data_IF_035756972695
#
_entry.id   IF_035756972695
#
_cell.length_a   1.000
_cell.length_b   1.000
_cell.length_c   1.000
_cell.angle_alpha   90.00
_cell.angle_beta   90.00
_cell.angle_gamma   90.00
#
_symmetry.space_group_name_H-M   'P 1'
#
loop_
_entity.id
_entity.type
_entity.pdbx_description
1 polymer ?
#
# COMPACT_ATOMS: atom_id res chain seq x y z
N UNK A 1 -7.80 8.68 12.98
CA UNK A 1 -6.86 9.62 13.19
C UNK A 1 -6.79 10.17 14.67
N UNK A 2 -7.97 11.29 14.64
CA UNK A 2 -8.62 12.05 15.12
C UNK A 2 -9.14 11.77 16.68
N UNK A 3 -10.35 10.56 16.28
CA UNK A 3 -10.64 9.48 17.50
C UNK A 3 -10.09 8.59 17.66
N UNK A 4 -9.15 8.06 17.16
CA UNK A 4 -8.05 7.09 17.81
C UNK A 4 -6.94 7.51 17.53
N UNK A 5 -6.02 8.04 17.74
CA UNK A 5 -4.43 8.85 17.49
C UNK A 5 -4.19 7.53 18.49
N UNK A 6 -4.40 6.55 19.93
CA UNK A 6 -3.19 5.75 20.01
C UNK A 6 -3.19 4.35 19.07
N UNK A 7 -3.63 4.33 17.98
CA UNK A 7 -3.48 3.54 16.99
C UNK A 7 -2.29 3.91 15.72
N UNK A 8 -2.50 5.17 16.00
CA UNK A 8 -1.58 5.80 14.88
C UNK A 8 0.20 5.43 15.50
N UNK A 9 0.98 4.62 14.37
CA UNK A 9 2.05 4.25 14.84
C UNK A 9 2.99 5.70 14.39
N UNK A 10 4.13 5.91 15.56
CA UNK A 10 4.18 7.33 15.28
C UNK A 10 5.80 7.24 14.05
N UNK A 11 6.00 5.47 13.62
CA UNK A 11 6.83 5.34 12.36
C UNK A 11 6.35 4.47 11.61
N UNK A 12 5.08 5.44 11.42
CA UNK A 12 4.52 5.01 10.12
C UNK A 12 4.57 5.07 8.85
N UNK A 13 3.97 5.05 7.92
CA UNK A 13 4.34 5.50 6.54
C UNK A 13 3.22 6.48 5.87
N UNK A 14 2.75 7.58 6.64
CA UNK A 14 1.94 8.97 6.27
C UNK A 14 2.18 9.49 4.67
N UNK A 15 3.74 9.39 4.64
CA UNK A 15 4.24 10.27 3.49
C UNK A 15 4.15 9.50 2.09
N UNK A 16 3.74 8.07 2.21
CA UNK A 16 3.21 7.36 1.23
C UNK A 16 1.96 7.80 0.41
N UNK A 17 0.68 7.99 1.13
CA UNK A 17 0.08 8.13 1.48
C UNK A 17 -0.78 9.52 1.21
N UNK A 18 0.15 10.46 1.62
CA UNK A 18 -0.17 12.08 1.87
C UNK A 18 0.92 13.11 1.01
N UNK A 19 0.96 14.02 0.87
CA UNK A 19 1.78 15.00 0.18
C UNK A 19 2.20 15.77 1.44
N UNK A 20 0.63 16.33 2.00
CA UNK A 20 0.72 17.33 3.38
C UNK A 20 0.67 17.09 4.63
N UNK A 21 1.04 16.16 5.09
CA UNK A 21 0.53 15.73 6.58
C UNK A 21 -0.33 14.78 7.23
N UNK A 22 -1.38 14.53 5.99
CA UNK A 22 -2.59 14.01 6.41
C UNK A 22 -3.89 15.06 6.24
N UNK A 23 -3.87 16.15 5.58
CA UNK A 23 -4.74 16.82 5.08
C UNK A 23 -5.41 15.96 4.20
N UNK A 24 -4.42 15.79 2.76
CA UNK A 24 -5.86 14.90 1.82
C UNK A 24 -4.40 13.69 1.59
N UNK A 25 -5.38 13.10 0.49
CA UNK A 25 -5.12 11.59 0.09
C UNK A 25 -4.20 11.73 -1.54
N UNK A 26 -3.71 11.25 -1.72
CA UNK A 26 -2.44 11.63 -2.83
C UNK A 26 -2.93 10.00 -4.44
N UNK A 27 -3.94 9.58 -3.36
CA UNK A 27 -4.72 8.48 -4.40
C UNK A 27 -3.47 7.10 -4.45
N UNK A 28 -1.86 6.98 -3.76
CA UNK A 28 -1.06 6.72 -3.74
C UNK A 28 -1.39 5.21 -2.79
N UNK A 29 -1.79 3.60 -3.43
CA UNK A 29 -1.70 2.58 -2.74
C UNK A 29 -1.06 1.50 -3.45
N UNK A 30 -0.59 -0.12 -2.42
CA UNK A 30 -0.19 -1.12 -2.72
C UNK A 30 -1.67 -1.57 -3.52
N UNK A 31 -1.11 -2.84 -4.76
CA UNK A 31 -2.01 -3.01 -5.48
C UNK A 31 -2.26 -4.70 -4.78
N UNK A 32 -3.72 -4.61 -4.37
CA UNK A 32 -3.89 -5.73 -3.71
C UNK A 32 -4.09 -7.11 -4.47
N UNK A 33 -4.04 -6.82 -5.63
CA UNK A 33 -4.02 -8.07 -6.80
C UNK A 33 -2.64 -9.16 -6.51
N UNK A 34 -1.84 -8.27 -5.67
CA UNK A 34 -0.48 -9.28 -5.08
C UNK A 34 -0.56 -8.95 -4.32
N UNK A 35 -0.56 -9.80 -2.40
CA UNK A 35 -0.28 -9.11 -1.15
C UNK A 35 0.28 -10.52 -0.72
N UNK A 36 1.39 -10.58 0.31
CA UNK A 36 2.08 -11.55 1.21
C UNK A 36 2.06 -10.61 2.43
N UNK A 37 1.35 -10.87 3.19
CA UNK A 37 0.91 -10.28 4.39
C UNK A 37 0.24 -10.97 6.09
N UNK A 38 1.14 -10.51 6.66
CA UNK A 38 0.60 -11.48 8.07
C UNK A 38 -0.58 -11.04 8.43
N UNK A 39 -1.61 -12.18 9.03
CA UNK A 39 -3.01 -11.95 8.84
C UNK A 39 -3.12 -11.42 10.23
N UNK A 40 -2.12 -11.43 11.17
CA UNK A 40 -2.22 -10.66 12.85
C UNK A 40 -2.36 -8.95 12.75
N UNK A 41 -2.03 -8.27 11.62
CA UNK A 41 -2.32 -7.12 11.45
C UNK A 41 -3.86 -6.61 10.78
N UNK A 42 -4.22 -7.64 10.39
CA UNK A 42 -5.74 -7.87 9.81
C UNK A 42 -6.64 -8.22 11.13
N UNK A 43 -6.14 -8.88 11.49
CA UNK A 43 -6.69 -9.35 13.00
C UNK A 43 -6.99 -8.69 14.35
N UNK A 44 -5.60 -7.82 14.17
CA UNK A 44 -5.41 -6.77 15.16
C UNK A 44 -7.26 -5.56 15.61
N UNK A 45 -7.15 -5.43 16.85
CA UNK A 45 -7.79 -4.42 17.38
C UNK A 45 -8.35 -2.72 16.38
N UNK A 46 -6.76 -2.29 16.08
CA UNK A 46 -6.92 -1.52 15.35
C UNK A 46 -7.27 -1.52 13.46
N UNK A 47 -7.07 -2.62 12.90
CA UNK A 47 -7.36 -2.86 11.78
C UNK A 47 -8.91 -2.82 12.29
N UNK A 48 -9.43 -3.78 12.70
CA UNK A 48 -10.80 -4.07 13.05
C UNK A 48 -11.57 -2.67 13.47
N UNK A 49 -11.38 -1.99 14.23
CA UNK A 49 -11.75 -0.61 14.52
C UNK A 49 -11.83 0.23 13.06
N UNK A 50 -10.48 0.11 12.15
CA UNK A 50 -10.72 0.84 11.32
C UNK A 50 -11.68 0.37 9.86
N UNK A 51 -11.60 -0.71 9.79
CA UNK A 51 -13.15 -1.03 8.92
C UNK A 51 -14.32 -1.13 9.58
N UNK A 52 -14.48 -1.27 10.50
CA UNK A 52 -15.69 -0.92 11.05
C UNK A 52 -16.04 0.48 11.24
N UNK A 53 -15.13 1.26 11.33
CA UNK A 53 -15.48 2.34 10.81
C UNK A 53 -15.64 3.17 9.90
N UNK A 54 -15.34 2.51 8.86
CA UNK A 54 -15.25 2.51 7.39
C UNK A 54 -16.71 2.15 7.08
N UNK A 55 -17.04 0.75 7.32
CA UNK A 55 -18.37 0.28 7.10
C UNK A 55 -19.53 0.97 7.33
N UNK A 56 -19.54 1.50 8.53
CA UNK A 56 -20.14 2.09 9.38
C UNK A 56 -20.55 3.39 8.29
N UNK A 57 -19.42 4.03 7.36
CA UNK A 57 -19.77 5.19 6.41
C UNK A 57 -20.28 4.92 5.12
N UNK A 58 -20.04 3.34 4.82
CA UNK A 58 -21.38 3.00 3.56
C UNK A 58 -20.28 3.45 2.35
N UNK A 59 -18.97 3.60 2.63
CA UNK A 59 -18.77 4.37 0.98
C UNK A 59 -18.01 2.82 0.27
N UNK A 60 -18.32 1.90 1.18
CA UNK A 60 -18.12 0.61 -0.04
C UNK A 60 -19.16 0.46 -1.23
N UNK A 61 -20.50 0.68 -0.45
CA UNK A 61 -21.86 0.78 -1.39
C UNK A 61 -22.21 2.15 -1.89
N UNK A 62 -22.23 3.13 -1.47
CA UNK A 62 -22.87 4.58 -1.65
C UNK A 62 -21.45 5.40 -2.85
N UNK A 63 -19.81 4.22 -2.70
CA UNK A 63 -19.19 5.01 -3.14
C UNK A 63 -18.26 3.71 -3.74
N UNK A 64 -17.19 3.92 -4.47
CA UNK A 64 -16.43 2.19 -4.86
C UNK A 64 -15.11 2.04 -3.49
N UNK A 65 -15.38 2.44 -2.54
CA UNK A 65 -13.88 1.71 -2.18
C UNK A 65 -13.67 0.40 -2.44
N UNK A 66 -12.28 0.32 -2.69
CA UNK A 66 -11.84 -0.64 -3.28
C UNK A 66 -10.98 -0.96 -1.95
N UNK A 67 -10.64 -2.61 -1.88
CA UNK A 67 -9.74 -3.45 -0.77
C UNK A 67 -8.05 -2.58 -1.26
N UNK A 68 -7.83 -2.38 -2.11
CA UNK A 68 -6.17 -1.88 -2.34
C UNK A 68 -6.12 -0.40 -1.64
N UNK A 69 -6.52 0.65 -1.75
CA UNK A 69 -6.51 1.41 -1.05
C UNK A 69 -6.82 1.50 0.56
N UNK A 70 -7.89 0.97 1.10
CA UNK A 70 -8.26 0.65 2.78
C UNK A 70 -6.76 -0.23 3.00
N UNK A 71 -6.62 -1.26 2.63
CA UNK A 71 -5.53 -2.11 3.16
C UNK A 71 -4.71 -0.58 2.94
N UNK A 72 -3.82 -0.38 2.19
CA UNK A 72 -2.96 0.61 1.93
C UNK A 72 -3.51 1.95 3.08
N UNK A 73 -4.04 2.58 3.34
CA UNK A 73 -4.15 3.85 4.41
C UNK A 73 -4.33 2.79 5.62
N UNK A 74 -4.42 1.40 6.06
CA UNK A 74 -4.41 1.07 6.76
C UNK A 74 -2.97 0.73 7.65
N UNK A 75 -2.23 0.15 6.04
CA UNK A 75 -0.70 -0.62 6.72
C UNK A 75 -0.09 1.11 6.83
N UNK A 76 -0.40 1.99 6.21
CA UNK A 76 0.27 3.02 6.44
C UNK A 76 0.40 4.39 7.60
N UNK A 77 -0.83 3.91 8.03
CA UNK A 77 -1.10 4.51 9.34
C UNK A 77 -0.95 3.74 10.82
N UNK A 78 -1.13 2.34 10.59
CA UNK A 78 -1.28 1.97 11.82
C UNK A 78 0.35 0.89 11.88
N UNK A 79 0.47 0.60 11.05
CA UNK A 79 2.04 -0.39 10.83
C UNK A 79 2.99 0.79 11.12
N UNK A 80 4.59 -0.07 11.45
CA UNK A 80 5.92 0.82 11.06
C UNK A 80 6.17 0.32 9.64
N UNK A 81 6.42 1.40 9.04
CA UNK A 81 7.11 1.33 7.81
C UNK A 81 8.22 0.56 7.65
N UNK A 82 9.16 0.27 9.22
CA UNK A 82 9.47 -1.06 8.41
C UNK A 82 9.14 -2.18 8.16
N UNK A 83 8.12 -2.20 8.42
CA UNK A 83 7.23 -3.78 8.78
C UNK A 83 6.19 -3.95 6.95
N UNK A 84 6.57 -2.77 6.08
CA UNK A 84 5.76 -2.80 4.38
C UNK A 84 7.72 -3.23 4.00
N UNK A 85 7.28 -3.88 3.17
CA UNK A 85 8.19 -4.84 2.26
C UNK A 85 7.52 -4.96 0.74
N UNK A 86 8.61 -4.05 0.19
CA UNK A 86 8.47 -4.08 -1.79
C UNK A 86 9.09 -5.73 -2.07
N UNK A 87 8.66 -6.35 -2.79
CA UNK A 87 9.31 -7.56 -3.22
C UNK A 87 9.88 -7.57 -4.55
N UNK A 88 11.24 -6.60 -5.37
CA UNK A 88 11.99 -6.00 -5.53
C UNK A 88 12.21 -7.02 -6.68
N UNK A 89 12.52 -8.46 -6.46
CA UNK A 89 12.90 -9.47 -6.81
C UNK A 89 11.74 -10.57 -7.75
N UNK A 90 10.41 -10.05 -7.34
CA UNK A 90 9.26 -10.95 -7.58
C UNK A 90 8.80 -10.39 -8.96
N UNK A 91 9.01 -11.10 -10.43
CA UNK A 91 8.09 -10.64 -11.60
C UNK A 91 6.78 -11.22 -10.98
N UNK A 92 6.26 -10.23 -11.52
CA UNK A 92 4.62 -10.00 -11.17
C UNK A 92 3.68 -9.22 -12.42
N UNK A 93 2.80 -10.18 -12.82
CA UNK A 93 1.72 -9.29 -13.74
C UNK A 93 0.41 -9.57 -13.60
N UNK A 94 -0.17 -8.43 -13.46
CA UNK A 94 -1.84 -8.49 -13.65
C UNK A 94 -2.24 -7.22 -14.47
N UNK A 95 -2.71 -7.86 -16.34
CA UNK A 95 -2.94 -6.86 -16.90
C UNK A 95 -3.74 -5.65 -16.41
N UNK A 96 -3.22 -4.58 -17.03
CA UNK A 96 -2.49 -4.44 -18.22
C UNK A 96 -1.16 -4.58 -17.40
N UNK A 97 -0.74 -4.41 -16.07
CA UNK A 97 0.49 -3.84 -15.25
C UNK A 97 1.11 -5.16 -15.30
N UNK A 98 2.56 -4.78 -14.96
CA UNK A 98 3.91 -5.86 -14.77
C UNK A 98 4.48 -4.82 -14.05
N UNK A 99 5.40 -5.46 -12.72
CA UNK A 99 6.64 -5.32 -11.96
C UNK A 99 7.70 -6.18 -12.55
N UNK A 100 8.74 -5.84 -13.51
CA UNK A 100 9.90 -6.50 -14.14
C UNK A 100 10.81 -6.53 -13.37
N UNK A 101 11.82 -7.29 -12.56
CA UNK A 101 12.85 -7.08 -11.96
C UNK A 101 13.92 -7.15 -12.88
N UNK A 102 14.45 -5.90 -11.97
CA UNK A 102 16.09 -5.74 -13.22
C UNK A 102 17.17 -6.19 -13.22
N UNK A 103 17.32 -7.50 -12.56
CA UNK A 103 17.99 -8.49 -12.15
C UNK A 103 18.87 -9.11 -11.97
N UNK A 104 19.17 -10.60 -11.09
CA UNK A 104 20.96 -11.22 -11.17
C UNK A 104 19.96 -12.63 -11.15
N UNK A 105 19.26 -13.19 -11.93
CA UNK A 105 19.29 -14.42 -11.91
C UNK A 105 18.23 -14.99 -12.48
N UNK A 106 18.71 -16.36 -13.34
CA UNK A 106 18.06 -16.52 -14.77
C UNK A 106 16.58 -17.21 -14.59
N UNK A 107 15.64 -16.55 -15.33
CA UNK A 107 14.26 -17.33 -14.82
C UNK A 107 13.09 -16.12 -15.51
N UNK A 108 13.19 -14.92 -15.28
CA UNK A 108 12.28 -13.84 -15.60
C UNK A 108 11.71 -13.85 -17.52
N UNK A 109 10.75 -13.88 -17.44
CA UNK A 109 10.43 -13.92 -18.94
C UNK A 109 9.60 -12.38 -19.50
N UNK A 110 9.46 -11.15 -18.68
CA UNK A 110 8.64 -10.15 -18.52
C UNK A 110 10.29 -9.10 -19.20
N UNK A 111 9.78 -7.80 -19.61
CA UNK A 111 10.66 -7.28 -20.59
C UNK A 111 10.53 -5.94 -19.30
N UNK A 112 11.79 -5.94 -19.13
CA UNK A 112 12.09 -4.45 -18.20
C UNK A 112 11.14 -2.98 -18.80
N UNK A 113 11.82 -3.48 -19.96
CA UNK A 113 10.61 -2.31 -20.80
C UNK A 113 9.18 -1.78 -20.57
N UNK A 114 8.50 -2.61 -20.34
CA UNK A 114 7.40 -2.91 -19.75
C UNK A 114 6.81 -3.07 -18.33
N UNK A 115 8.34 -2.42 -17.23
CA UNK A 115 7.70 -2.43 -15.72
C UNK A 115 7.03 -1.10 -15.94
N UNK A 116 5.77 -1.28 -14.78
CA UNK A 116 5.50 -0.39 -14.03
C UNK A 116 5.79 1.17 -13.10
N UNK A 117 6.97 0.15 -12.70
CA UNK A 117 7.97 0.47 -11.59
C UNK A 117 7.87 2.31 -11.68
N UNK A 118 8.27 2.49 -12.50
CA UNK A 118 9.23 3.95 -13.05
C UNK A 118 8.24 4.68 -13.82
N UNK A 119 7.24 4.55 -13.98
CA UNK A 119 6.10 5.22 -15.12
C UNK A 119 5.29 6.13 -14.07
N UNK A 120 5.02 7.08 -14.50
CA UNK A 120 4.20 8.40 -13.99
C UNK A 120 3.04 7.60 -12.90
N UNK A 121 2.18 6.76 -13.22
CA UNK A 121 1.14 6.08 -12.61
C UNK A 121 1.79 5.13 -11.42
N UNK A 122 2.85 4.80 -10.94
CA UNK A 122 3.95 3.98 -10.11
C UNK A 122 3.85 5.17 -9.05
N UNK A 123 3.52 4.35 -7.65
CA UNK A 123 3.36 4.71 -6.46
C UNK A 123 5.32 4.19 -6.02
N UNK A 124 5.97 3.62 -6.83
CA UNK A 124 7.43 3.49 -6.06
C UNK A 124 8.23 4.48 -5.57
N UNK A 125 8.19 5.54 -6.60
CA UNK A 125 9.54 6.49 -6.14
C UNK A 125 9.17 7.00 -4.78
N UNK A 126 7.74 6.65 -4.27
CA UNK A 126 6.72 7.35 -3.00
C UNK A 126 7.15 6.53 -1.60
N UNK A 127 7.09 4.97 -2.07
CA UNK A 127 7.65 4.08 -1.09
C UNK A 127 9.03 4.21 -0.90
N UNK A 128 10.41 4.22 -1.90
CA UNK A 128 11.81 4.20 -2.03
C UNK A 128 12.22 5.79 -1.32
N UNK A 129 11.00 6.62 -0.88
CA UNK A 129 11.71 7.66 -0.18
C UNK A 129 11.59 7.56 1.08
N UNK A 130 10.63 6.24 1.43
CA UNK A 130 10.15 6.04 3.05
C UNK A 130 11.43 5.71 3.69
N UNK A 131 11.95 4.36 2.71
CA UNK A 131 12.68 3.16 3.19
C UNK A 131 14.97 3.88 3.55
N UNK A 132 14.80 5.49 2.98
CA UNK A 132 15.91 5.99 2.98
C UNK A 132 15.76 6.54 4.54
#
# INVERSE_FOLDING_TARGET
MAEYPEYISPDNALKFVSDDGGENYNMCHYWSNFEIADMDFFRSDAYTKFFEYLDSKGGFYYERWGDAPVHTIAISLLARKEQVHFFENIGYRHKPLEHCPIFTGSGCTCDQSDTIDYTFSSCLRRFNVLTQ
#
